data_IF_407148456242
#
_entry.id   IF_407148456242
#
_cell.length_a   1.000
_cell.length_b   1.000
_cell.length_c   1.000
_cell.angle_alpha   90.00
_cell.angle_beta   90.00
_cell.angle_gamma   90.00
#
_symmetry.space_group_name_H-M   'P 1'
#
loop_
_entity.id
_entity.type
_entity.pdbx_description
1 polymer ?
#
# COMPACT_ATOMS: atom_id res chain seq x y z
N UNK A 1 16.90 15.20 -38.44
CA UNK A 1 16.55 14.18 -39.41
C UNK A 1 17.04 13.66 -40.81
N UNK A 2 17.69 12.61 -40.31
CA UNK A 2 18.09 11.88 -41.28
C UNK A 2 17.07 10.32 -42.05
N UNK A 3 16.78 10.12 -43.04
CA UNK A 3 15.74 9.85 -43.49
C UNK A 3 16.04 7.46 -43.45
N UNK A 4 15.13 6.80 -43.14
CA UNK A 4 15.14 5.40 -43.44
C UNK A 4 15.45 4.70 -44.43
N UNK A 5 16.09 4.09 -44.98
CA UNK A 5 16.31 3.33 -45.61
C UNK A 5 16.08 1.74 -45.82
N UNK A 6 14.97 1.52 -46.67
CA UNK A 6 14.54 -0.08 -46.32
C UNK A 6 15.63 -0.74 -47.39
N UNK A 7 16.38 -1.76 -46.74
CA UNK A 7 17.03 -2.65 -47.73
C UNK A 7 16.42 -4.30 -47.47
N UNK A 8 15.91 -4.50 -48.33
CA UNK A 8 15.45 -5.94 -48.29
C UNK A 8 16.38 -7.10 -48.82
N UNK A 9 16.32 -7.77 -47.75
CA UNK A 9 17.33 -9.23 -48.53
C UNK A 9 16.06 -10.62 -48.57
N UNK A 10 16.39 -10.99 -49.90
CA UNK A 10 15.40 -12.12 -50.33
C UNK A 10 15.60 -13.16 -49.94
N UNK A 11 14.53 -14.51 -49.44
CA UNK A 11 14.65 -15.73 -49.24
C UNK A 11 15.05 -16.30 -49.87
N UNK A 12 16.49 -17.09 -49.25
CA UNK A 12 16.52 -18.54 -50.06
C UNK A 12 16.04 -19.78 -49.07
N UNK A 13 14.99 -20.31 -49.81
CA UNK A 13 14.37 -21.71 -49.61
C UNK A 13 15.61 -23.00 -50.05
N UNK A 14 16.09 -23.39 -48.90
CA UNK A 14 16.41 -24.84 -48.77
C UNK A 14 15.56 -25.77 -47.78
N UNK A 15 15.30 -26.89 -49.09
CA UNK A 15 14.51 -28.11 -48.20
C UNK A 15 15.20 -28.98 -47.92
N UNK A 16 14.96 -29.42 -46.56
CA UNK A 16 15.79 -30.22 -45.51
C UNK A 16 14.89 -30.99 -45.04
N UNK A 17 14.84 -32.34 -45.38
CA UNK A 17 14.32 -33.47 -44.93
C UNK A 17 14.30 -33.51 -43.78
N UNK A 18 13.03 -34.13 -43.17
CA UNK A 18 12.04 -35.14 -42.26
C UNK A 18 13.07 -36.24 -41.58
N UNK A 19 13.25 -35.90 -40.30
CA UNK A 19 13.69 -36.70 -39.63
C UNK A 19 12.59 -36.95 -38.15
N UNK A 20 11.96 -37.60 -38.20
CA UNK A 20 10.99 -37.97 -36.87
C UNK A 20 11.57 -38.38 -36.07
N UNK A 21 12.09 -37.49 -35.03
CA UNK A 21 12.28 -38.01 -33.54
C UNK A 21 11.25 -38.31 -32.58
N UNK A 22 11.29 -39.61 -32.23
CA UNK A 22 10.12 -40.26 -31.13
C UNK A 22 10.03 -38.67 -29.90
N UNK A 23 8.54 -38.28 -30.21
CA UNK A 23 8.40 -37.39 -28.51
C UNK A 23 8.31 -38.38 -27.52
N UNK A 24 8.97 -38.21 -26.49
CA UNK A 24 8.88 -38.61 -25.17
C UNK A 24 8.40 -37.57 -24.49
N UNK A 25 6.98 -38.35 -24.51
CA UNK A 25 5.83 -37.32 -23.91
C UNK A 25 6.49 -37.60 -22.37
N UNK A 26 7.23 -36.45 -21.57
CA UNK A 26 7.17 -36.44 -20.20
C UNK A 26 5.93 -36.43 -19.17
N UNK A 27 5.68 -37.02 -19.01
CA UNK A 27 4.25 -36.85 -18.01
C UNK A 27 4.62 -36.09 -16.87
N UNK A 28 4.48 -34.72 -17.01
CA UNK A 28 4.38 -33.58 -16.05
C UNK A 28 3.86 -34.59 -14.69
N UNK A 29 4.06 -34.83 -13.44
CA UNK A 29 3.63 -34.98 -12.25
C UNK A 29 3.21 -33.20 -11.68
N UNK A 30 1.63 -33.44 -11.79
CA UNK A 30 1.06 -32.41 -11.12
C UNK A 30 1.32 -32.31 -9.79
N UNK A 31 2.17 -31.28 -9.13
CA UNK A 31 2.52 -31.34 -7.57
C UNK A 31 1.03 -30.76 -7.14
N UNK A 32 0.60 -31.61 -6.17
CA UNK A 32 -0.95 -31.44 -5.46
C UNK A 32 -0.49 -29.68 -5.13
N UNK A 33 -1.82 -28.58 -5.30
CA UNK A 33 -1.50 -27.38 -4.81
C UNK A 33 -0.82 -27.79 -3.70
N UNK A 34 0.04 -26.65 -3.01
CA UNK A 34 0.29 -26.55 -1.25
C UNK A 34 -0.88 -26.00 -0.92
N UNK A 35 -1.29 -26.20 0.07
CA UNK A 35 -2.16 -25.45 0.70
C UNK A 35 -1.58 -24.25 1.73
N UNK A 36 -1.99 -23.12 0.80
CA UNK A 36 -1.49 -21.70 1.50
C UNK A 36 -1.91 -21.92 3.07
N UNK A 37 -0.72 -21.82 3.85
CA UNK A 37 -1.12 -21.69 5.54
C UNK A 37 -2.38 -20.60 5.64
N UNK A 38 -3.13 -21.33 5.90
CA UNK A 38 -4.62 -20.37 6.64
C UNK A 38 -4.25 -19.04 7.52
N UNK A 39 -3.93 -18.28 7.33
CA UNK A 39 -3.45 -17.20 7.91
C UNK A 39 -4.50 -16.53 8.41
N UNK A 40 -4.64 -16.28 9.73
CA UNK A 40 -5.87 -16.18 10.56
C UNK A 40 -6.11 -14.40 11.01
N UNK A 41 -7.33 -13.88 11.02
CA UNK A 41 -7.32 -12.53 10.97
C UNK A 41 -7.60 -12.00 11.88
N UNK A 42 -6.62 -10.91 12.90
CA UNK A 42 -6.99 -10.51 14.05
C UNK A 42 -6.97 -9.18 13.71
N UNK A 43 -7.90 -8.83 15.04
CA UNK A 43 -8.44 -7.49 15.57
C UNK A 43 -7.68 -6.34 15.97
N UNK A 44 -7.09 -5.31 16.50
CA UNK A 44 -6.36 -4.64 16.98
C UNK A 44 -7.01 -3.48 17.35
N UNK A 45 -7.56 -3.13 18.81
CA UNK A 45 -8.33 -1.75 18.83
C UNK A 45 -7.33 -0.73 19.58
N UNK A 46 -7.87 0.01 19.67
CA UNK A 46 -7.28 1.60 20.63
C UNK A 46 -7.54 2.66 20.27
N UNK A 47 -6.63 4.04 20.62
CA UNK A 47 -6.61 5.12 20.52
C UNK A 47 -5.70 5.55 19.87
N UNK A 48 -5.23 7.16 19.46
CA UNK A 48 -4.53 7.69 18.98
C UNK A 48 -4.39 9.14 19.23
N UNK A 49 -3.23 10.03 19.59
CA UNK A 49 -3.48 11.38 19.50
C UNK A 49 -2.85 11.79 18.14
N UNK A 50 -3.06 12.87 17.95
CA UNK A 50 -2.75 13.39 16.30
C UNK A 50 -2.20 14.36 16.51
N UNK A 51 -1.40 14.71 15.67
CA UNK A 51 -1.12 16.41 15.18
C UNK A 51 -0.10 16.85 13.89
N UNK A 52 -1.17 17.64 13.19
CA UNK A 52 -1.22 17.74 11.70
C UNK A 52 -0.60 19.26 11.97
N UNK A 53 0.70 19.17 11.25
CA UNK A 53 1.64 20.54 10.84
C UNK A 53 1.72 21.08 9.39
N UNK A 54 1.07 22.30 9.26
CA UNK A 54 1.18 22.71 7.58
C UNK A 54 2.80 22.75 7.44
N UNK A 55 3.01 22.09 6.17
CA UNK A 55 3.82 22.18 5.50
C UNK A 55 4.17 23.12 4.49
N UNK A 56 5.64 23.38 3.81
CA UNK A 56 5.56 24.29 2.22
C UNK A 56 5.22 23.72 1.49
N UNK A 57 4.80 24.34 0.37
CA UNK A 57 4.51 22.71 -1.03
C UNK A 57 6.30 22.69 -0.83
N UNK A 58 6.08 21.57 -2.34
CA UNK A 58 7.69 20.88 -2.53
C UNK A 58 8.01 22.33 -3.70
N UNK A 59 9.39 22.79 -3.89
CA UNK A 59 10.08 23.34 -4.87
C UNK A 59 9.22 23.14 -5.81
N UNK A 60 8.99 24.06 -6.76
CA UNK A 60 8.40 23.97 -7.80
C UNK A 60 6.90 23.39 -8.18
N UNK A 61 6.21 23.57 -7.04
CA UNK A 61 4.77 22.52 -7.18
C UNK A 61 3.93 23.58 -6.69
N UNK A 62 4.27 24.98 -6.25
CA UNK A 62 3.39 25.82 -5.89
C UNK A 62 1.92 26.15 -6.48
N UNK A 63 2.42 25.94 -7.81
CA UNK A 63 1.26 25.98 -9.19
C UNK A 63 0.30 25.16 -8.76
N UNK A 64 0.23 24.05 -8.63
CA UNK A 64 -0.70 22.58 -8.38
C UNK A 64 -1.58 23.10 -7.08
N UNK A 65 -1.50 24.32 -6.14
CA UNK A 65 -2.30 24.77 -4.95
C UNK A 65 -3.11 23.81 -4.44
N UNK A 66 -1.63 22.46 -4.11
CA UNK A 66 -2.03 21.40 -3.01
C UNK A 66 -1.77 21.93 -1.54
N UNK A 67 -2.34 21.19 -0.26
CA UNK A 67 -1.47 21.22 0.78
C UNK A 67 -1.02 20.23 1.52
N UNK A 68 0.08 20.58 2.20
CA UNK A 68 1.33 19.71 2.26
C UNK A 68 1.11 19.59 4.09
N UNK A 69 1.21 18.83 4.44
CA UNK A 69 1.13 18.62 5.99
C UNK A 69 1.92 17.15 6.26
N UNK A 70 2.40 17.81 7.69
CA UNK A 70 3.15 16.22 8.44
C UNK A 70 2.64 15.42 9.25
N UNK A 71 2.52 14.22 9.19
CA UNK A 71 1.19 13.69 10.10
C UNK A 71 2.39 12.90 11.69
N UNK A 72 1.89 12.94 12.70
CA UNK A 72 2.36 12.62 13.68
C UNK A 72 1.73 11.90 14.34
N UNK A 73 1.35 10.77 15.36
CA UNK A 73 0.36 10.15 15.98
C UNK A 73 0.99 9.22 17.45
N UNK A 74 0.53 9.37 18.10
CA UNK A 74 0.97 8.74 19.52
C UNK A 74 -0.21 7.48 19.74
N UNK A 75 0.19 5.79 19.55
CA UNK A 75 -0.84 5.01 19.43
C UNK A 75 -0.93 4.43 21.06
N UNK A 76 -2.02 4.43 21.32
CA UNK A 76 -2.56 3.44 22.64
C UNK A 76 -3.22 1.95 22.36
N UNK A 77 -3.11 1.01 22.99
CA UNK A 77 -3.74 -0.26 23.00
C UNK A 77 -3.32 -1.32 22.66
N UNK A 78 -3.72 -1.80 21.49
CA UNK A 78 -3.54 -2.95 20.97
C UNK A 78 -2.29 -3.22 20.12
N UNK A 79 -1.97 -1.58 19.53
CA UNK A 79 -0.75 -1.21 18.97
C UNK A 79 -0.32 -0.12 19.75
N UNK A 80 0.69 0.14 20.39
CA UNK A 80 1.62 1.19 20.97
C UNK A 80 2.47 1.25 20.67
N UNK A 81 2.80 2.52 19.83
CA UNK A 81 3.91 2.86 19.52
C UNK A 81 3.26 4.59 18.51
N UNK A 82 4.58 5.15 17.99
CA UNK A 82 4.62 5.97 17.38
C UNK A 82 4.57 6.19 15.55
N UNK A 83 3.48 7.39 14.97
CA UNK A 83 4.09 7.75 13.47
C UNK A 83 4.72 8.63 13.00
N UNK A 84 4.88 9.10 11.72
CA UNK A 84 5.91 9.65 11.24
C UNK A 84 5.21 9.64 9.97
N UNK A 85 4.62 10.53 9.19
CA UNK A 85 3.76 10.77 7.95
C UNK A 85 3.71 12.45 7.33
N UNK A 86 3.80 11.99 6.04
CA UNK A 86 2.92 13.32 5.01
C UNK A 86 2.16 12.81 4.57
N UNK A 87 0.89 14.04 4.10
CA UNK A 87 0.09 13.99 3.29
C UNK A 87 -0.24 15.63 2.46
N UNK A 88 -0.61 14.90 1.33
CA UNK A 88 -1.14 15.84 0.45
C UNK A 88 -2.10 15.64 0.36
N UNK A 89 -3.11 17.10 0.65
CA UNK A 89 -4.63 17.28 0.22
C UNK A 89 -5.09 17.90 -0.60
N UNK A 90 -6.11 18.44 -1.10
CA UNK A 90 -7.04 19.98 -1.85
C UNK A 90 -8.25 19.87 -1.42
N UNK A 91 -8.62 20.81 -1.06
CA UNK A 91 -10.03 21.32 -0.81
C UNK A 91 -10.32 22.11 -2.19
N UNK A 92 -11.60 21.39 -3.13
CA UNK A 92 -12.33 22.31 -3.94
C UNK A 92 -13.26 23.56 -3.24
N UNK A 93 -13.75 24.39 -4.14
CA UNK A 93 -14.61 25.60 -4.11
C UNK A 93 -15.72 25.26 -3.90
N UNK A 94 -16.15 23.48 -3.92
CA UNK A 94 -17.74 23.35 -3.30
C UNK A 94 -17.66 23.04 -1.80
N UNK A 95 -18.28 23.35 -1.29
CA UNK A 95 -17.98 23.36 0.42
C UNK A 95 -18.26 21.65 1.24
N UNK A 96 -17.33 20.97 1.72
CA UNK A 96 -17.43 20.25 2.22
C UNK A 96 -16.53 19.21 1.22
N UNK A 97 -16.48 19.31 0.20
CA UNK A 97 -15.62 18.97 -0.92
C UNK A 97 -14.05 18.72 -0.85
N UNK A 98 -12.93 17.63 -0.91
CA UNK A 98 -11.72 17.52 -0.55
C UNK A 98 -11.20 15.97 -0.75
N UNK A 99 -9.96 16.22 -0.64
CA UNK A 99 -9.15 15.01 -1.22
C UNK A 99 -7.92 14.82 -0.80
N UNK A 100 -7.24 14.09 -0.25
CA UNK A 100 -6.26 13.86 -0.09
C UNK A 100 -5.33 12.15 0.15
N UNK A 101 -4.18 11.97 -0.19
CA UNK A 101 -2.94 11.00 0.10
C UNK A 101 -2.36 11.28 1.42
N UNK A 102 -1.65 9.78 2.11
CA UNK A 102 -1.18 10.26 2.58
C UNK A 102 0.22 8.70 3.22
N UNK A 103 1.10 8.87 3.33
CA UNK A 103 2.02 8.02 3.58
C UNK A 103 2.22 8.03 5.39
N UNK A 104 2.32 6.97 5.82
CA UNK A 104 2.73 6.96 7.56
C UNK A 104 3.63 5.67 7.73
N UNK A 105 4.93 6.18 8.31
CA UNK A 105 5.50 4.98 8.84
C UNK A 105 5.02 5.17 10.52
N UNK A 106 4.42 3.70 11.04
CA UNK A 106 4.60 3.51 12.34
C UNK A 106 5.74 2.33 12.60
N UNK A 107 6.03 2.88 14.20
CA UNK A 107 7.03 2.23 14.86
C UNK A 107 6.46 1.98 15.97
N UNK A 108 6.51 0.79 16.60
CA UNK A 108 5.88 0.20 17.74
C UNK A 108 5.78 -1.50 18.18
N UNK A 109 4.59 -1.46 19.00
CA UNK A 109 4.70 -2.92 19.40
C UNK A 109 2.88 -3.26 18.63
N UNK A 110 2.67 -4.18 18.31
CA UNK A 110 1.37 -4.71 17.28
C UNK A 110 1.25 -6.10 18.32
N UNK A 111 0.26 -6.29 19.08
CA UNK A 111 -0.21 -7.12 20.21
C UNK A 111 1.16 -7.61 20.62
N UNK A 112 1.83 -6.95 20.89
CA UNK A 112 3.47 -7.57 22.06
C UNK A 112 4.26 -7.67 20.67
N UNK A 113 3.99 -7.88 19.25
CA UNK A 113 5.01 -7.87 18.21
C UNK A 113 5.72 -6.51 17.97
N UNK A 114 7.29 -6.61 17.88
CA UNK A 114 8.19 -5.37 17.84
C UNK A 114 8.26 -5.09 16.16
N UNK A 115 8.31 -3.99 15.76
CA UNK A 115 8.54 -3.71 14.28
C UNK A 115 8.10 -2.36 13.93
N UNK A 116 8.29 -2.13 12.44
CA UNK A 116 7.77 -0.80 11.63
C UNK A 116 6.97 -1.52 10.81
N UNK A 117 5.85 -0.60 9.84
CA UNK A 117 5.61 -0.90 8.99
C UNK A 117 4.77 0.66 8.21
N UNK A 118 4.30 -0.07 6.88
CA UNK A 118 3.92 1.49 6.09
C UNK A 118 2.43 1.84 5.93
N UNK A 119 1.17 2.86 6.54
CA UNK A 119 0.04 2.47 5.84
C UNK A 119 0.16 3.61 5.02
N UNK A 120 -0.75 3.78 4.09
CA UNK A 120 -1.38 4.16 2.99
C UNK A 120 -2.31 4.60 3.02
N UNK A 121 -3.15 6.44 3.17
CA UNK A 121 -4.30 6.46 3.54
C UNK A 121 -4.64 6.99 2.00
N UNK A 122 -6.02 7.29 1.97
CA UNK A 122 -6.95 7.70 0.29
C UNK A 122 -7.86 8.16 1.40
N UNK A 123 -8.39 9.66 1.23
CA UNK A 123 -9.40 10.19 2.29
C UNK A 123 -9.98 10.96 0.72
N UNK A 124 -11.20 10.90 0.99
CA UNK A 124 -12.27 11.46 0.23
C UNK A 124 -13.46 12.00 0.54
N UNK A 125 -13.66 13.72 0.43
CA UNK A 125 -15.02 13.94 0.83
C UNK A 125 -15.75 14.21 0.09
N UNK A 126 -16.95 14.31 -0.33
CA UNK A 126 -17.85 14.32 -1.45
C UNK A 126 -19.34 15.37 -0.88
N UNK A 127 -19.10 16.82 -0.40
CA UNK A 127 -20.21 17.57 -0.21
C UNK A 127 -20.49 16.96 1.48
N UNK A 128 -19.52 16.47 1.83
CA UNK A 128 -19.85 16.13 3.48
C UNK A 128 -19.70 14.53 4.08
N UNK A 129 -19.82 13.85 2.48
CA UNK A 129 -19.85 12.49 2.82
C UNK A 129 -18.59 12.41 2.77
N UNK A 130 -18.06 11.61 4.13
CA UNK A 130 -16.56 10.65 3.95
C UNK A 130 -16.33 9.24 3.27
N UNK A 131 -15.16 9.52 3.15
CA UNK A 131 -14.76 7.98 2.82
C UNK A 131 -13.27 7.62 3.20
N UNK A 132 -13.04 7.07 3.86
CA UNK A 132 -11.56 6.78 3.84
C UNK A 132 -10.89 5.24 3.96
N UNK A 133 -9.83 4.62 3.25
CA UNK A 133 -9.30 3.29 3.52
C UNK A 133 -7.85 4.13 3.99
N UNK A 134 -7.27 3.11 4.57
CA UNK A 134 -6.16 3.06 5.36
C UNK A 134 -5.45 1.48 5.27
N UNK A 135 -4.47 1.46 4.32
CA UNK A 135 -4.09 -0.09 4.52
C UNK A 135 -2.50 0.00 4.71
N UNK A 136 -2.12 -1.38 5.18
CA UNK A 136 -0.76 -1.60 5.31
C UNK A 136 -0.38 -1.92 3.58
N UNK A 137 0.87 -1.06 3.65
CA UNK A 137 2.08 -1.15 2.30
C UNK A 137 2.46 -2.43 2.43
N UNK A 138 2.43 -3.63 1.17
CA UNK A 138 2.39 -4.55 0.79
C UNK A 138 4.43 -4.73 1.03
N UNK A 139 4.73 -5.86 2.21
CA UNK A 139 6.45 -5.69 2.57
C UNK A 139 6.90 -4.60 3.38
N UNK A 140 5.77 -3.87 3.44
CA UNK A 140 6.19 -2.79 4.42
C UNK A 140 6.66 -3.42 6.03
N UNK A 141 6.14 -4.17 6.44
CA UNK A 141 6.42 -4.70 7.62
C UNK A 141 8.01 -4.60 7.90
N UNK A 142 8.62 -5.04 9.37
CA UNK A 142 10.01 -5.21 9.32
C UNK A 142 10.10 -5.75 11.06
N UNK A 143 11.19 -6.48 11.16
CA UNK A 143 11.26 -7.65 12.41
C UNK A 143 9.92 -8.34 13.01
N UNK A 144 9.57 -8.42 14.07
CA UNK A 144 8.31 -9.50 13.83
C UNK A 144 7.11 -8.92 13.24
N UNK A 145 7.19 -7.71 12.68
CA UNK A 145 5.75 -7.18 11.66
C UNK A 145 6.28 -7.63 10.36
N UNK A 146 7.38 -8.59 9.89
CA UNK A 146 7.49 -9.25 8.34
C UNK A 146 6.37 -9.60 8.19
N UNK A 147 5.99 -9.24 6.95
CA UNK A 147 4.47 -10.08 6.13
C UNK A 147 3.53 -9.05 6.66
N UNK A 148 3.41 -7.92 7.25
CA UNK A 148 2.57 -7.74 8.16
C UNK A 148 1.33 -7.20 6.82
N UNK A 149 -0.18 -7.54 6.97
CA UNK A 149 -1.10 -7.25 5.79
C UNK A 149 -2.56 -6.40 7.02
N UNK A 150 -3.03 -5.09 6.34
CA UNK A 150 -4.11 -5.36 7.22
C UNK A 150 -4.63 -4.28 6.51
N UNK A 151 -6.11 -3.35 7.04
CA UNK A 151 -6.75 -2.40 7.04
C UNK A 151 -7.16 -1.89 8.47
N UNK A 152 -7.09 -0.64 8.53
CA UNK A 152 -7.24 -0.19 9.63
C UNK A 152 -8.25 1.07 10.00
N UNK A 153 -9.40 1.33 10.26
CA UNK A 153 -10.89 2.28 10.26
C UNK A 153 -10.18 3.10 11.32
N UNK A 154 -11.17 4.32 10.97
CA UNK A 154 -10.43 5.12 12.05
C UNK A 154 -12.34 5.75 12.47
N UNK A 155 -12.46 6.21 13.68
CA UNK A 155 -13.63 6.55 13.90
C UNK A 155 -13.36 7.82 15.40
N UNK A 156 -14.29 8.74 14.64
CA UNK A 156 -13.70 10.10 16.03
C UNK A 156 -14.61 10.24 16.59
N UNK A 157 -15.29 10.68 18.05
CA UNK A 157 -16.02 10.58 18.89
C UNK A 157 -15.39 11.52 20.09
N UNK A 158 -16.25 12.54 20.26
CA UNK A 158 -16.11 13.76 20.97
C UNK A 158 -14.80 13.92 21.19
N UNK A 159 -14.05 13.71 19.73
CA UNK A 159 -12.35 14.97 19.56
C UNK A 159 -11.82 13.85 19.81
N UNK A 160 -11.90 12.33 20.08
CA UNK A 160 -10.97 11.55 20.42
C UNK A 160 -11.07 10.61 19.26
N UNK A 161 -10.12 10.25 18.87
CA UNK A 161 -9.56 9.22 17.58
C UNK A 161 -9.44 8.00 18.11
N UNK A 162 -10.30 6.86 17.54
CA UNK A 162 -10.43 5.67 17.78
C UNK A 162 -9.67 4.89 16.46
N UNK A 163 -9.25 3.41 16.79
CA UNK A 163 -8.86 2.65 15.95
C UNK A 163 -9.74 1.37 15.64
N UNK A 164 -9.75 0.64 14.83
CA UNK A 164 -9.76 -0.76 14.52
C UNK A 164 -8.84 -1.30 13.33
N UNK A 165 -8.29 -1.84 13.53
CA UNK A 165 -7.09 -2.22 12.98
C UNK A 165 -7.43 -4.11 12.43
N UNK A 166 -7.95 -4.27 11.38
CA UNK A 166 -8.10 -5.60 11.31
C UNK A 166 -6.54 -6.22 10.03
N UNK A 167 -5.52 -7.16 10.73
CA UNK A 167 -4.38 -7.36 10.08
C UNK A 167 -3.99 -8.91 10.13
N UNK A 168 -3.52 -9.25 9.21
CA UNK A 168 -2.91 -10.79 9.40
C UNK A 168 -1.14 -10.66 9.24
N UNK A 169 -0.59 -11.95 9.96
CA UNK A 169 0.90 -12.09 10.32
C UNK A 169 1.27 -13.07 10.42
N UNK A 170 1.91 -13.69 9.45
CA UNK A 170 2.84 -14.96 9.25
C UNK A 170 3.10 -15.81 10.50
N UNK A 171 2.41 -16.77 10.97
CA UNK A 171 3.18 -17.76 11.45
C UNK A 171 4.48 -17.69 11.52
N UNK A 172 5.24 -18.07 12.30
CA UNK A 172 6.66 -17.97 12.56
C UNK A 172 6.56 -19.41 13.00
#
# INVERSE_FOLDING_TARGET
>A
MPPFSLRGVLASITCASCLLAPAVLAAQTLNPPTSSPKTMTHIANGTFDVQLTNAPAAEGTEAAKLGRMSIRKQFHGDLEGTSLGEMLGVRTPVSGSAGYVAMERVEGKLAGRTGSFVLMHLGEMNRGQQRLTVQVIPDSGTDELTGLTGTLTIDIKDGKHFYAFSYQLPSH
#
